data_IF_202362010167
#
_entry.id   IF_202362010167
#
_cell.length_a   1.000
_cell.length_b   1.000
_cell.length_c   1.000
_cell.angle_alpha   90.00
_cell.angle_beta   90.00
_cell.angle_gamma   90.00
#
_symmetry.space_group_name_H-M   'P 1'
#
loop_
_entity.id
_entity.type
_entity.pdbx_description
1 polymer ?
#
# COMPACT_ATOMS: atom_id res chain seq x y z
N UNK A 1 -22.74 -45.85 -9.38
CA UNK A 1 -21.91 -44.66 -9.62
C UNK A 1 -22.10 -43.41 -10.36
N UNK A 2 -22.39 -42.59 -9.38
CA UNK A 2 -22.86 -40.85 -9.80
C UNK A 2 -22.73 -39.89 -8.60
N UNK A 3 -21.35 -40.27 -8.26
CA UNK A 3 -21.35 -38.82 -7.43
C UNK A 3 -20.05 -38.27 -8.06
N UNK A 4 -19.77 -38.28 -8.68
CA UNK A 4 -18.84 -37.39 -9.69
C UNK A 4 -19.35 -36.06 -10.68
N UNK A 5 -20.88 -35.90 -11.01
CA UNK A 5 -21.33 -35.15 -12.01
C UNK A 5 -21.91 -33.62 -10.79
N UNK A 6 -21.89 -34.20 -9.45
CA UNK A 6 -22.33 -32.98 -8.26
C UNK A 6 -21.26 -32.46 -8.43
N UNK A 7 -19.94 -33.26 -7.64
CA UNK A 7 -18.80 -32.63 -7.24
C UNK A 7 -17.83 -31.24 -8.43
N UNK A 8 -18.41 -31.64 -9.79
CA UNK A 8 -18.52 -31.07 -10.77
C UNK A 8 -18.96 -29.12 -11.01
N UNK A 9 -20.40 -29.83 -10.75
CA UNK A 9 -20.93 -28.50 -10.31
C UNK A 9 -21.09 -27.62 -9.15
N UNK A 10 -20.34 -28.05 -8.09
CA UNK A 10 -20.10 -27.11 -7.08
C UNK A 10 -18.99 -26.23 -7.23
N UNK A 11 -18.08 -27.06 -8.06
CA UNK A 11 -16.89 -26.53 -8.66
C UNK A 11 -17.03 -25.29 -9.71
N UNK A 12 -17.89 -25.31 -10.52
CA UNK A 12 -18.59 -24.30 -11.39
C UNK A 12 -19.57 -24.04 -11.27
N UNK A 13 -20.34 -23.66 -9.74
CA UNK A 13 -21.33 -23.05 -9.43
C UNK A 13 -20.90 -21.71 -8.16
N UNK A 14 -19.74 -22.14 -7.86
CA UNK A 14 -19.14 -20.75 -7.02
C UNK A 14 -19.15 -19.54 -7.75
N UNK A 15 -19.94 -19.05 -9.03
CA UNK A 15 -19.73 -17.64 -9.46
C UNK A 15 -20.91 -16.90 -9.27
N UNK A 16 -20.63 -16.97 -7.70
CA UNK A 16 -21.45 -15.82 -6.81
C UNK A 16 -21.16 -15.06 -6.24
N UNK A 17 -20.52 -14.09 -6.24
CA UNK A 17 -20.54 -12.59 -5.18
C UNK A 17 -20.88 -11.56 -5.98
N UNK A 18 -21.70 -11.03 -5.34
CA UNK A 18 -22.06 -9.49 -5.41
C UNK A 18 -22.03 -8.85 -6.37
N UNK A 19 -22.62 -8.41 -7.23
CA UNK A 19 -23.17 -7.33 -8.25
C UNK A 19 -22.86 -5.92 -7.23
N UNK A 20 -22.42 -5.24 -7.34
CA UNK A 20 -22.08 -4.03 -6.35
C UNK A 20 -20.66 -3.21 -5.71
N UNK A 21 -19.83 -3.84 -5.87
CA UNK A 21 -18.31 -3.21 -5.11
C UNK A 21 -17.05 -3.44 -5.51
N UNK A 22 -16.98 -3.46 -6.53
CA UNK A 22 -16.18 -4.47 -8.17
C UNK A 22 -15.32 -4.16 -8.53
N UNK A 23 -14.75 -2.47 -8.13
CA UNK A 23 -13.66 -2.27 -8.96
C UNK A 23 -12.67 -1.58 -7.88
N UNK A 24 -12.85 -1.42 -6.68
CA UNK A 24 -11.20 -1.05 -5.92
C UNK A 24 -11.06 -2.23 -5.26
N UNK A 25 -12.07 -2.87 -4.84
CA UNK A 25 -11.61 -4.09 -4.22
C UNK A 25 -10.55 -4.82 -5.22
N UNK A 26 -11.01 -5.19 -6.16
CA UNK A 26 -9.95 -5.49 -7.28
C UNK A 26 -8.42 -5.19 -7.55
N UNK A 27 -8.06 -4.09 -7.12
CA UNK A 27 -7.06 -3.22 -7.29
C UNK A 27 -6.09 -4.01 -5.99
N UNK A 28 -6.84 -4.16 -4.85
CA UNK A 28 -6.11 -4.94 -3.61
C UNK A 28 -6.11 -6.30 -3.85
N UNK A 29 -6.77 -6.75 -5.29
CA UNK A 29 -6.18 -8.41 -5.43
C UNK A 29 -4.65 -8.40 -5.71
N UNK A 30 -4.23 -9.53 -4.98
CA UNK A 30 -2.52 -9.21 -5.03
C UNK A 30 -2.23 -9.81 -6.95
N UNK A 31 -1.47 -8.73 -6.91
CA UNK A 31 -1.25 -7.97 -8.68
C UNK A 31 -1.71 -6.75 -9.04
N UNK A 32 -2.67 -6.36 -8.57
CA UNK A 32 -2.98 -4.89 -9.37
C UNK A 32 -2.27 -3.58 -8.35
N UNK A 33 -2.05 -3.86 -7.35
CA UNK A 33 -1.83 -2.49 -6.67
C UNK A 33 -0.19 -2.53 -6.50
N UNK A 34 0.34 -4.38 -7.05
CA UNK A 34 1.23 -4.12 -7.35
C UNK A 34 2.10 -3.77 -8.55
N UNK A 35 1.44 -4.03 -9.43
CA UNK A 35 1.59 -3.40 -10.91
C UNK A 35 1.45 -1.83 -10.75
N UNK A 36 0.57 -1.35 -10.09
CA UNK A 36 0.18 0.38 -9.83
C UNK A 36 1.18 0.73 -9.24
N UNK A 37 2.29 0.24 -7.90
CA UNK A 37 3.33 0.17 -7.54
C UNK A 37 4.54 0.12 -8.24
N UNK A 38 4.64 -0.80 -9.00
CA UNK A 38 5.56 -1.02 -9.89
C UNK A 38 5.49 0.34 -10.73
N UNK A 39 4.59 0.74 -11.22
CA UNK A 39 4.65 1.87 -12.43
C UNK A 39 4.94 3.26 -12.15
N UNK A 40 4.08 3.26 -10.59
CA UNK A 40 4.67 4.57 -9.80
C UNK A 40 5.65 5.12 -9.17
N UNK A 41 6.55 3.65 -9.22
CA UNK A 41 8.15 4.37 -8.79
C UNK A 41 9.14 3.93 -9.80
N UNK A 42 9.85 5.16 -9.30
CA UNK A 42 10.69 5.67 -10.82
C UNK A 42 12.04 4.39 -10.46
N UNK A 43 12.04 4.32 -9.10
CA UNK A 43 13.62 3.64 -9.04
C UNK A 43 13.39 2.27 -8.57
N UNK A 44 14.41 1.31 -9.64
CA UNK A 44 14.19 -0.13 -9.95
C UNK A 44 14.61 -0.98 -8.61
N UNK A 45 15.23 -0.85 -7.53
CA UNK A 45 15.27 -1.59 -6.71
C UNK A 45 14.05 -1.78 -5.79
N UNK A 46 13.43 -0.26 -5.50
CA UNK A 46 12.27 0.08 -4.74
C UNK A 46 11.17 -0.68 -5.50
N UNK A 47 10.80 -0.52 -7.13
CA UNK A 47 9.92 -1.50 -7.76
C UNK A 47 9.96 -2.87 -7.77
N UNK A 48 11.26 -3.24 -7.79
CA UNK A 48 11.86 -4.62 -7.49
C UNK A 48 10.90 -5.31 -6.13
N UNK A 49 11.43 -4.58 -4.72
CA UNK A 49 10.66 -4.63 -3.72
C UNK A 49 8.88 -4.42 -3.61
N UNK A 50 8.33 -3.47 -4.15
CA UNK A 50 7.17 -3.53 -4.60
C UNK A 50 6.41 -4.85 -5.26
N UNK A 51 7.16 -5.29 -6.34
CA UNK A 51 6.77 -6.26 -7.47
C UNK A 51 7.10 -7.51 -6.26
N UNK A 52 7.82 -7.49 -5.58
CA UNK A 52 8.25 -8.89 -4.55
C UNK A 52 6.99 -9.21 -3.56
N UNK A 53 7.44 -7.95 -2.94
CA UNK A 53 6.21 -7.83 -1.84
C UNK A 53 4.73 -7.89 -1.93
N UNK A 54 4.38 -6.90 -2.94
CA UNK A 54 3.06 -6.15 -3.33
C UNK A 54 1.69 -6.75 -3.66
N UNK A 55 2.46 -7.97 -4.53
CA UNK A 55 1.89 -9.21 -4.66
C UNK A 55 1.13 -10.43 -4.49
N UNK A 56 1.49 -10.20 -2.55
CA UNK A 56 0.33 -10.81 -2.06
C UNK A 56 1.03 -10.91 -0.56
N UNK A 57 2.07 -10.60 -0.11
CA UNK A 57 2.79 -10.44 1.59
C UNK A 57 2.38 -9.29 2.15
N UNK A 58 2.01 -8.11 1.95
CA UNK A 58 1.27 -7.18 2.09
C UNK A 58 -0.32 -6.98 2.91
N UNK A 59 -0.52 -7.90 2.19
CA UNK A 59 -2.06 -7.72 2.46
C UNK A 59 -2.35 -9.04 3.45
N UNK A 60 -1.67 -9.86 3.74
CA UNK A 60 -1.97 -10.84 4.66
C UNK A 60 -1.55 -10.25 6.04
N UNK A 61 -1.69 -9.34 6.33
CA UNK A 61 -1.22 -8.79 7.69
C UNK A 61 0.04 -8.98 8.92
N UNK A 62 1.05 -9.23 8.25
CA UNK A 62 2.30 -9.53 8.62
C UNK A 62 2.72 -10.62 8.11
N UNK A 63 3.11 -10.99 6.79
CA UNK A 63 4.09 -11.64 5.57
C UNK A 63 5.16 -11.34 5.03
N UNK A 64 6.20 -11.40 5.32
CA UNK A 64 7.34 -11.43 4.57
C UNK A 64 8.76 -10.40 4.50
N UNK A 65 7.94 -9.24 5.54
CA UNK A 65 9.39 -7.77 5.51
C UNK A 65 10.05 -7.89 6.62
N UNK A 66 9.35 -8.39 7.59
CA UNK A 66 9.94 -8.90 9.10
C UNK A 66 8.91 -10.03 9.29
N UNK A 67 10.06 -10.76 10.10
CA UNK A 67 9.38 -12.00 10.59
C UNK A 67 8.19 -11.56 11.27
N UNK A 68 7.31 -12.20 11.19
CA UNK A 68 5.61 -11.86 12.17
C UNK A 68 5.61 -11.33 13.36
N UNK A 69 6.86 -12.24 14.27
CA UNK A 69 6.91 -11.40 15.60
C UNK A 69 7.55 -9.97 15.43
N UNK A 70 8.25 -9.56 14.57
CA UNK A 70 8.20 -7.92 14.74
C UNK A 70 7.39 -7.49 14.16
N UNK A 71 6.80 -7.66 13.13
CA UNK A 71 5.60 -6.98 12.86
C UNK A 71 4.60 -7.05 14.11
N UNK A 72 4.65 -8.06 14.56
CA UNK A 72 3.33 -8.29 15.90
C UNK A 72 4.27 -6.90 17.05
N UNK A 73 4.91 -6.66 16.65
CA UNK A 73 5.81 -6.04 18.25
C UNK A 73 5.68 -4.26 17.26
N UNK A 74 5.45 -4.17 16.33
CA UNK A 74 5.48 -3.17 15.54
C UNK A 74 3.94 -2.60 16.12
N UNK A 75 2.79 -3.82 15.55
CA UNK A 75 1.58 -3.13 15.90
C UNK A 75 1.23 -3.08 17.78
N UNK A 76 2.11 -3.86 18.46
CA UNK A 76 1.90 -3.69 19.80
C UNK A 76 2.29 -2.39 19.71
N UNK A 77 3.62 -1.65 19.68
CA UNK A 77 4.13 -0.35 19.52
C UNK A 77 3.16 0.45 19.35
N UNK A 78 2.71 0.73 18.10
CA UNK A 78 1.15 1.79 17.12
C UNK A 78 0.38 1.52 18.37
N UNK A 79 -0.46 0.31 18.72
CA UNK A 79 -1.11 0.41 19.33
C UNK A 79 -1.37 0.61 20.81
N UNK A 80 0.34 0.84 21.17
CA UNK A 80 0.33 1.34 22.73
C UNK A 80 0.53 3.00 22.36
N UNK A 81 0.96 3.32 21.25
CA UNK A 81 0.91 4.99 21.13
C UNK A 81 0.09 5.68 20.60
N UNK A 82 -1.31 4.78 20.31
CA UNK A 82 -2.69 4.84 20.59
C UNK A 82 -3.44 4.48 21.56
N UNK A 83 -2.85 4.20 22.97
CA UNK A 83 -3.63 3.68 24.54
C UNK A 83 -4.97 5.52 24.81
N UNK A 84 -4.72 6.39 24.31
CA UNK A 84 -5.63 7.08 24.83
C UNK A 84 -6.53 7.03 23.39
N UNK A 85 -7.27 6.65 22.93
CA UNK A 85 -7.80 6.01 21.29
C UNK A 85 -8.64 4.76 21.95
N UNK A 86 -9.42 5.20 22.90
CA UNK A 86 -10.65 3.63 23.01
C UNK A 86 -10.92 2.83 21.69
N UNK A 87 -11.21 3.34 20.75
CA UNK A 87 -11.42 3.03 19.02
C UNK A 87 -10.37 2.26 18.77
N UNK A 88 -9.20 2.75 18.51
CA UNK A 88 -7.95 2.08 18.03
C UNK A 88 -7.73 0.88 18.21
N UNK A 89 -7.53 0.52 17.00
CA UNK A 89 -7.55 -1.53 16.77
C UNK A 89 -8.79 -2.15 16.57
N UNK A 90 -9.96 -1.21 16.80
CA UNK A 90 -10.96 -2.44 17.27
C UNK A 90 -12.12 -2.33 15.69
N UNK A 91 -11.71 -1.15 15.34
CA UNK A 91 -12.13 -0.84 13.80
C UNK A 91 -11.50 -0.95 12.84
N UNK A 92 -12.13 -2.20 11.70
CA UNK A 92 -11.21 -2.05 10.00
C UNK A 92 -11.79 -1.19 9.27
N UNK A 93 -11.02 -0.71 8.41
CA UNK A 93 -11.72 0.15 7.10
C UNK A 93 -12.30 -0.55 6.32
N UNK A 94 -13.15 -0.39 5.40
CA UNK A 94 -13.76 -1.26 4.51
C UNK A 94 -13.24 -0.88 3.52
N UNK A 95 -13.04 -2.17 2.76
CA UNK A 95 -12.00 -2.42 1.96
C UNK A 95 -11.34 -1.20 0.48
N UNK A 96 -13.10 -1.06 0.03
CA UNK A 96 -12.63 0.06 -0.90
C UNK A 96 -11.71 1.55 -0.59
N UNK A 97 -12.25 2.03 1.05
CA UNK A 97 -11.70 3.08 0.99
C UNK A 97 -9.95 3.05 1.69
N UNK A 98 -9.71 1.70 1.76
CA UNK A 98 -8.44 1.37 2.81
C UNK A 98 -7.57 0.93 1.07
N UNK A 99 -8.27 0.84 0.20
CA UNK A 99 -7.34 0.60 -1.49
C UNK A 99 -7.26 2.20 -1.69
N UNK A 100 -8.25 2.80 -1.61
CA UNK A 100 -7.75 4.41 -1.81
C UNK A 100 -6.57 4.50 -1.27
N UNK A 101 -6.28 4.76 0.25
CA UNK A 101 -5.58 4.90 0.77
C UNK A 101 -4.48 4.95 0.70
N UNK A 102 -4.28 3.73 0.07
CA UNK A 102 -2.90 3.23 -0.32
C UNK A 102 -2.57 3.72 -1.89
N UNK A 103 -3.28 3.88 -2.54
CA UNK A 103 -3.23 4.53 -4.16
C UNK A 103 -2.74 5.47 -3.68
N UNK A 104 -3.44 6.59 -2.81
CA UNK A 104 -3.10 7.81 -2.33
C UNK A 104 -1.27 7.62 -1.71
N UNK A 105 -1.13 7.32 -0.75
CA UNK A 105 -0.10 6.95 0.02
C UNK A 105 0.93 7.02 -1.28
N UNK A 106 0.35 5.64 -2.25
CA UNK A 106 1.66 5.41 -3.41
C UNK A 106 2.14 6.44 -4.02
N UNK A 107 0.84 7.61 -4.65
CA UNK A 107 1.04 8.64 -5.37
C UNK A 107 1.76 9.84 -4.34
N UNK A 108 1.37 10.02 -3.45
CA UNK A 108 1.88 11.07 -2.63
C UNK A 108 3.61 10.49 -2.26
N UNK A 109 4.10 9.27 -2.13
CA UNK A 109 5.60 8.73 -1.85
C UNK A 109 6.17 9.44 -3.48
N UNK A 110 5.36 8.41 -4.16
CA UNK A 110 6.30 9.29 -5.53
C UNK A 110 6.41 10.68 -5.96
N UNK A 111 5.46 11.43 -5.33
CA UNK A 111 5.78 12.92 -5.41
C UNK A 111 5.99 13.60 -4.51
N UNK A 112 6.69 12.86 -3.88
CA UNK A 112 7.81 13.55 -2.50
C UNK A 112 9.28 14.06 -2.95
N UNK A 113 9.38 13.96 -3.85
CA UNK A 113 11.06 14.38 -3.88
C UNK A 113 10.68 16.16 -4.77
N UNK A 114 9.17 16.14 -5.11
CA UNK A 114 8.43 17.58 -5.81
C UNK A 114 8.80 17.71 -6.90
N UNK A 115 8.25 17.15 -8.03
CA UNK A 115 7.11 17.28 -8.92
C UNK A 115 6.91 16.01 -9.62
N UNK A 116 5.61 15.31 -10.17
CA UNK A 116 5.17 14.65 -10.96
C UNK A 116 5.07 16.07 -12.46
N UNK A 117 5.24 15.79 -13.46
CA UNK A 117 5.55 16.70 -14.75
C UNK A 117 4.36 16.05 -15.09
N UNK A 118 4.10 17.02 -16.61
CA UNK A 118 2.89 16.68 -17.59
C UNK A 118 3.52 15.23 -17.97
N UNK A 119 4.61 14.85 -18.54
CA UNK A 119 4.94 13.70 -18.83
C UNK A 119 5.42 12.79 -18.37
N UNK A 120 5.74 12.72 -17.54
CA UNK A 120 5.43 11.47 -15.95
C UNK A 120 4.27 11.19 -15.90
N UNK A 121 2.97 12.33 -15.81
CA UNK A 121 2.12 11.70 -15.67
C UNK A 121 1.27 10.93 -16.96
N UNK A 122 1.54 11.47 -17.91
CA UNK A 122 1.33 10.47 -19.52
C UNK A 122 1.62 8.99 -19.22
N UNK A 123 3.14 9.30 -19.16
CA UNK A 123 3.26 7.79 -18.99
C UNK A 123 3.33 7.00 -17.67
N UNK A 124 3.06 7.45 -16.97
CA UNK A 124 2.09 6.09 -15.76
C UNK A 124 1.08 6.56 -16.48
N UNK A 125 0.35 6.95 -17.17
CA UNK A 125 -1.55 6.74 -17.86
C UNK A 125 -1.09 5.92 -18.44
N UNK A 126 -0.22 6.01 -19.37
CA UNK A 126 -0.11 4.86 -20.54
C UNK A 126 0.22 3.65 -20.10
N UNK A 127 1.35 3.44 -18.84
CA UNK A 127 1.84 1.97 -18.48
C UNK A 127 0.47 1.51 -17.62
N UNK A 128 -0.34 2.22 -17.29
CA UNK A 128 -1.07 1.44 -16.78
C UNK A 128 -2.36 1.01 -17.71
N UNK A 129 -2.77 1.68 -18.52
CA UNK A 129 -3.34 1.16 -19.39
C UNK A 129 -2.70 -0.02 -19.85
N UNK A 130 -1.60 -0.20 -19.94
CA UNK A 130 -0.66 -1.18 -20.76
C UNK A 130 -0.93 -2.75 -19.88
N UNK A 131 -0.88 -1.77 -18.55
CA UNK A 131 -1.07 -3.11 -17.64
C UNK A 131 -2.25 -3.75 -16.82
N UNK A 132 -3.14 -3.07 -17.85
CA UNK A 132 -4.50 -3.51 -17.85
C UNK A 132 -5.45 -2.62 -16.29
N UNK A 133 -5.04 -1.82 -15.67
CA UNK A 133 -5.76 -1.27 -14.78
C UNK A 133 -6.88 -0.67 -14.92
N UNK A 134 -8.18 -0.94 -14.56
CA UNK A 134 -9.50 -0.44 -14.47
C UNK A 134 -9.20 1.29 -14.49
N UNK A 135 -10.58 1.58 -15.34
CA UNK A 135 -10.53 3.10 -15.30
C UNK A 135 -10.20 3.66 -14.09
N UNK A 136 -11.49 2.97 -12.85
CA UNK A 136 -11.56 3.92 -11.74
C UNK A 136 -10.59 3.89 -10.56
N UNK A 137 -9.17 2.81 -10.98
CA UNK A 137 -8.04 3.40 -10.49
C UNK A 137 -7.57 4.13 -10.68
N UNK A 138 -7.39 4.23 -12.26
CA UNK A 138 -6.97 5.23 -13.52
C UNK A 138 -7.53 6.60 -12.69
N UNK A 139 -8.51 6.63 -12.61
CA UNK A 139 -9.06 7.95 -12.41
C UNK A 139 -8.63 8.38 -10.99
N UNK A 140 -8.50 7.88 -9.84
CA UNK A 140 -8.01 7.80 -8.86
C UNK A 140 -6.50 8.08 -8.41
N UNK A 141 -6.00 7.62 -9.10
CA UNK A 141 -4.19 7.77 -9.59
C UNK A 141 -4.11 9.19 -10.07
N UNK A 142 -5.10 9.52 -11.32
CA UNK A 142 -4.70 10.86 -11.90
C UNK A 142 -5.46 11.88 -10.47
N UNK A 143 -6.01 11.81 -9.93
CA UNK A 143 -6.96 12.66 -8.70
C UNK A 143 -5.45 13.16 -7.37
N UNK A 144 -4.94 11.96 -7.42
CA UNK A 144 -4.08 11.38 -6.28
C UNK A 144 -3.02 12.60 -6.76
N UNK A 145 -2.37 12.64 -7.98
CA UNK A 145 -1.47 13.37 -8.86
C UNK A 145 -1.70 14.86 -9.22
N UNK A 146 -3.21 15.14 -9.27
CA UNK A 146 -3.04 16.61 -8.81
C UNK A 146 -3.91 17.24 -7.45
N UNK A 147 -3.16 16.29 -6.01
CA UNK A 147 -3.50 16.82 -4.70
C UNK A 147 -2.49 16.96 -4.21
N UNK A 148 -2.12 18.07 -3.28
CA UNK A 148 -1.16 18.57 -2.69
C UNK A 148 -0.71 17.42 -1.77
N UNK A 149 -0.04 17.61 -1.40
CA UNK A 149 1.07 16.31 -0.45
C UNK A 149 1.38 16.78 1.09
N UNK A 150 -0.27 15.91 0.81
CA UNK A 150 -0.77 16.09 2.51
C UNK A 150 -0.78 14.79 3.41
N UNK A 151 0.37 14.58 4.18
CA UNK A 151 -0.09 13.19 4.74
C UNK A 151 -0.62 13.08 6.19
N UNK A 152 -1.13 14.24 6.33
CA UNK A 152 -2.34 14.02 7.66
C UNK A 152 -3.69 13.78 6.87
N UNK A 153 -3.88 13.94 5.53
CA UNK A 153 -4.68 13.38 5.01
C UNK A 153 -4.82 11.84 4.59
N UNK A 154 -3.32 11.27 4.90
CA UNK A 154 -3.72 10.00 4.59
C UNK A 154 -3.97 9.06 6.04
N UNK A 155 -3.62 10.10 7.01
CA UNK A 155 -3.77 9.57 8.57
C UNK A 155 -5.39 9.80 8.81
N UNK A 156 -6.38 10.46 8.17
CA UNK A 156 -7.59 10.91 8.37
C UNK A 156 -8.30 9.57 8.35
N UNK A 157 -9.38 8.96 9.25
CA UNK A 157 -9.84 7.98 9.03
C UNK A 157 -9.30 6.81 10.02
N UNK A 158 -7.72 6.99 9.83
CA UNK A 158 -7.14 5.76 10.24
C UNK A 158 -7.30 4.96 11.29
N UNK A 159 -7.80 4.18 11.91
CA UNK A 159 -8.30 3.35 13.17
C UNK A 159 -7.92 2.41 13.69
N UNK A 160 -6.81 1.88 13.25
CA UNK A 160 -5.97 0.69 13.50
C UNK A 160 -4.71 0.78 13.31
N UNK A 161 -3.91 -0.01 13.98
CA UNK A 161 -2.47 -0.11 13.57
C UNK A 161 -1.65 -0.95 12.30
N UNK A 162 -2.69 -1.63 11.90
CA UNK A 162 -2.52 -2.38 10.62
C UNK A 162 -2.25 -1.69 9.11
N UNK A 163 -3.30 -0.24 9.52
CA UNK A 163 -3.80 0.63 8.13
C UNK A 163 -2.58 1.12 8.31
N UNK A 164 -2.34 1.63 9.52
CA UNK A 164 -1.17 2.65 9.80
C UNK A 164 0.34 2.56 9.17
N UNK A 165 0.39 0.87 9.79
CA UNK A 165 1.90 0.11 9.36
C UNK A 165 1.89 0.23 8.09
N UNK A 166 0.59 -0.21 7.60
CA UNK A 166 0.68 -0.47 6.15
C UNK A 166 0.84 0.65 5.35
N UNK A 167 0.59 2.06 5.41
CA UNK A 167 0.66 3.28 4.97
C UNK A 167 2.40 3.56 4.74
N UNK A 168 2.37 3.90 6.21
CA UNK A 168 4.11 3.61 6.25
C UNK A 168 5.01 3.05 5.86
N UNK A 169 4.99 2.11 5.83
CA UNK A 169 5.63 0.87 5.03
C UNK A 169 5.70 0.89 3.84
N UNK A 170 4.07 0.95 2.41
CA UNK A 170 4.57 1.21 1.44
C UNK A 170 4.73 2.57 0.51
N UNK A 171 5.41 3.55 1.92
CA UNK A 171 5.45 5.55 1.63
C UNK A 171 6.77 4.60 1.26
N UNK A 172 7.85 3.99 2.66
CA UNK A 172 8.93 4.07 2.59
C UNK A 172 9.54 3.12 1.33
N UNK A 173 8.51 2.01 1.01
CA UNK A 173 8.78 0.60 -0.25
C UNK A 173 9.03 1.92 -1.56
N UNK A 174 8.20 3.04 -1.57
CA UNK A 174 8.13 3.10 -2.84
C UNK A 174 9.04 4.83 -2.93
N UNK A 175 8.80 5.00 -1.84
CA UNK A 175 10.40 6.12 -2.01
C UNK A 175 11.85 5.47 -1.86
N UNK A 176 12.78 6.31 -2.60
CA UNK A 176 13.92 6.41 -2.25
C UNK A 176 14.77 6.98 -1.28
N UNK A 177 14.84 6.99 -0.18
CA UNK A 177 15.07 8.50 0.88
C UNK A 177 16.93 8.89 0.46
N UNK A 178 17.16 9.58 -0.47
CA UNK A 178 17.95 10.37 -1.13
C UNK A 178 18.14 11.73 -1.29
N UNK A 179 16.63 12.11 -0.62
CA UNK A 179 16.76 13.52 -0.68
C UNK A 179 15.49 13.89 0.90
N UNK A 180 16.03 15.29 1.18
CA UNK A 180 15.31 15.94 1.93
C UNK A 180 13.95 16.35 2.60
N UNK A 181 13.57 16.21 0.94
CA UNK A 181 11.89 16.16 0.84
C UNK A 181 11.14 14.68 0.92
N UNK A 182 11.63 14.11 0.44
CA UNK A 182 11.14 12.42 0.85
C UNK A 182 11.20 12.10 2.50
N UNK A 183 12.45 12.69 3.11
CA UNK A 183 12.64 12.54 4.32
C UNK A 183 11.34 12.96 5.11
N UNK A 184 11.66 14.54 4.55
CA UNK A 184 10.10 15.07 5.71
C UNK A 184 9.07 14.57 5.37
N UNK A 185 8.75 14.03 4.17
CA UNK A 185 7.23 13.46 4.16
C UNK A 185 7.16 12.34 4.97
N UNK A 186 8.15 11.15 4.58
CA UNK A 186 8.06 10.45 5.38
C UNK A 186 8.04 10.54 7.15
N UNK A 187 8.61 11.61 7.53
CA UNK A 187 8.58 11.98 9.09
C UNK A 187 7.34 12.53 9.38
N UNK A 188 6.38 13.41 8.34
CA UNK A 188 5.26 14.07 8.26
C UNK A 188 4.24 13.08 8.59
N UNK A 189 4.26 12.15 7.66
CA UNK A 189 3.84 11.04 7.57
C UNK A 189 3.63 9.92 8.69
N UNK A 190 4.29 10.04 9.41
CA UNK A 190 4.49 8.89 11.10
C UNK A 190 3.99 9.27 11.82
N UNK A 191 4.45 11.02 11.74
CA UNK A 191 3.69 11.48 12.80
C UNK A 191 1.95 12.07 12.94
N UNK A 192 1.77 12.05 11.73
CA UNK A 192 0.32 12.34 11.50
C UNK A 192 -0.76 11.03 11.79
N UNK A 193 0.38 9.60 11.78
CA UNK A 193 -0.10 7.80 11.88
C UNK A 193 0.32 7.63 13.37
N UNK A 194 0.63 8.51 14.25
CA UNK A 194 1.15 8.50 15.38
C UNK A 194 2.54 7.05 15.73
N UNK A 195 2.77 6.89 14.76
CA UNK A 195 4.17 5.81 14.64
C UNK A 195 5.19 6.21 15.63
N UNK A 196 5.70 5.17 16.66
CA UNK A 196 7.05 5.62 17.34
C UNK A 196 8.25 5.78 16.42
N UNK A 197 9.38 6.63 17.08
CA UNK A 197 9.96 6.94 15.89
C UNK A 197 10.91 5.36 15.66
N UNK A 198 11.37 4.44 16.71
CA UNK A 198 11.89 3.31 17.04
C UNK A 198 11.09 2.45 15.74
N UNK A 199 9.58 2.48 15.71
CA UNK A 199 8.94 1.42 14.66
C UNK A 199 9.27 2.43 13.44
N UNK A 200 9.48 3.31 13.26
CA UNK A 200 9.61 4.14 11.43
C UNK A 200 10.94 3.56 11.57
N UNK A 201 12.10 3.83 12.14
CA UNK A 201 13.54 3.21 11.83
C UNK A 201 13.70 2.05 11.64
N UNK A 202 12.84 1.42 12.29
CA UNK A 202 13.20 -0.16 11.92
C UNK A 202 12.25 -0.46 10.47
N UNK A 203 11.76 0.17 10.36
CA UNK A 203 10.78 -0.69 8.94
C UNK A 203 11.84 0.04 7.65
N UNK A 204 12.17 1.36 8.12
CA UNK A 204 13.39 2.21 6.94
C UNK A 204 14.49 1.34 6.57
N UNK A 205 15.05 0.88 8.26
CA UNK A 205 16.20 -0.26 8.17
C UNK A 205 15.97 -1.85 7.16
N UNK A 206 14.98 -2.00 7.58
CA UNK A 206 14.39 -3.57 6.95
C UNK A 206 14.31 -3.12 5.38
N UNK A 207 13.34 -2.36 4.92
CA UNK A 207 13.60 -1.70 3.58
C UNK A 207 14.22 -1.54 2.81
N UNK A 208 15.84 -0.46 3.48
CA UNK A 208 16.62 -0.73 3.10
C UNK A 208 17.83 -1.73 2.48
N UNK A 209 18.01 -2.76 3.78
CA UNK A 209 18.12 -3.88 3.21
C UNK A 209 17.72 -4.59 2.31
N UNK A 210 16.29 -4.98 2.11
CA UNK A 210 16.06 -5.46 1.34
C UNK A 210 16.05 -4.77 -0.33
N UNK A 211 15.83 -3.46 -0.17
CA UNK A 211 16.81 -3.03 -1.64
C UNK A 211 17.88 -2.72 -2.14
N UNK A 212 18.59 -3.12 -1.15
CA UNK A 212 20.21 -3.44 -1.44
C UNK A 212 20.43 -4.86 -1.69
N UNK A 213 19.91 -6.15 -0.92
CA UNK A 213 20.07 -7.42 -1.73
C UNK A 213 19.00 -7.58 -3.07
N UNK A 214 18.31 -6.45 -3.41
CA UNK A 214 17.73 -6.52 -4.72
C UNK A 214 18.75 -6.12 -6.22
N UNK A 215 19.14 -4.87 -5.22
CA UNK A 215 20.20 -4.10 -6.02
C UNK A 215 21.54 -5.02 -6.83
N UNK A 216 21.62 -5.80 -6.36
CA UNK A 216 22.66 -7.10 -6.69
C UNK A 216 21.97 -7.43 -7.75
#
# INVERSE_FOLDING_TARGET
MSGWMNQLQSLLGQKGSSSGEQGLSKLLVPGALGGLAGLLVANKSSRKLLTKYGTGALLAGGGAIAGSVLWNKYKDKVRSAHQDEPQYGKQVSPLDLRTERLILALVFAAKSDGHIDASERAAIEQQMREAGVEEQGRALVAQAIEQPLDPQRLAQGVKNEEEALELYFLSCAAIDIDHFMERSYLNALGDALKIPQDVREGIEQDIQQQKQTLAG
#
